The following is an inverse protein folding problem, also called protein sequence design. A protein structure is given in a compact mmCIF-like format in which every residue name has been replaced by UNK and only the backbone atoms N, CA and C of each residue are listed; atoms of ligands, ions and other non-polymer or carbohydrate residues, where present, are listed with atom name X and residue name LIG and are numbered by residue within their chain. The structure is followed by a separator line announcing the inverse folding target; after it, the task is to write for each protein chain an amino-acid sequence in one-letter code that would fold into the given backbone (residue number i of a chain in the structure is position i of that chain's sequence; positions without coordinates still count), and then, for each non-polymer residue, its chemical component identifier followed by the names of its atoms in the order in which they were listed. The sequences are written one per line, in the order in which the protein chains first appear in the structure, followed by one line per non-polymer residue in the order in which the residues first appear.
data_IF_731203521022
#
_entry.id   IF_731203521022
#
_cell.length_a   1.000
_cell.length_b   1.000
_cell.length_c   1.000
_cell.angle_alpha   90.00
_cell.angle_beta   90.00
_cell.angle_gamma   90.00
#
_symmetry.space_group_name_H-M   'P 1'
#
loop_
_entity.id
_entity.type
_entity.pdbx_description
1 polymer ?
#
# COMPACT_ATOMS: atom_id res chain seq x y z
N UNK A 1 19.43 91.56 -25.97
CA UNK A 1 18.89 90.53 -24.14
C UNK A 1 18.25 90.81 -23.57
N UNK A 2 18.09 92.10 -22.87
CA UNK A 2 17.64 92.82 -21.57
C UNK A 2 16.09 92.70 -21.97
N UNK A 3 15.63 93.46 -22.86
CA UNK A 3 13.75 93.58 -23.07
C UNK A 3 13.32 92.81 -23.67
N UNK A 4 14.44 91.91 -24.22
CA UNK A 4 13.38 90.39 -24.48
C UNK A 4 12.74 89.80 -23.31
N UNK A 5 13.86 90.00 -22.11
CA UNK A 5 13.71 88.83 -20.77
C UNK A 5 12.20 89.95 -20.06
N UNK A 6 12.17 90.94 -20.15
CA UNK A 6 11.29 92.03 -19.52
C UNK A 6 10.24 91.76 -20.29
N UNK A 7 9.92 91.22 -21.57
CA UNK A 7 8.66 90.92 -22.09
C UNK A 7 8.20 89.41 -22.49
N UNK A 8 8.75 88.92 -21.74
CA UNK A 8 8.79 87.50 -21.27
C UNK A 8 8.17 87.36 -20.29
N UNK A 9 8.70 88.24 -19.19
CA UNK A 9 8.44 88.06 -17.91
C UNK A 9 7.05 89.38 -17.36
N UNK A 10 6.74 90.21 -18.16
CA UNK A 10 5.47 91.11 -18.45
C UNK A 10 4.36 90.07 -19.26
N UNK A 11 4.46 89.06 -19.98
CA UNK A 11 3.78 88.61 -20.48
C UNK A 11 3.18 87.11 -19.97
N UNK A 12 4.14 86.44 -18.55
CA UNK A 12 4.07 85.64 -18.03
C UNK A 12 3.41 85.86 -16.85
N UNK A 13 3.45 87.13 -16.20
CA UNK A 13 2.88 87.77 -15.20
C UNK A 13 1.80 88.68 -15.71
N UNK A 14 1.17 88.40 -16.88
CA UNK A 14 -0.16 89.11 -17.33
C UNK A 14 -0.82 87.88 -17.34
N UNK A 15 -0.56 86.42 -18.14
CA UNK A 15 -1.42 85.16 -18.11
C UNK A 15 -0.91 84.51 -16.91
N UNK A 16 -0.59 84.83 -15.79
CA UNK A 16 -0.58 84.13 -14.38
C UNK A 16 -1.79 84.90 -13.48
N UNK A 17 -1.93 86.52 -13.85
CA UNK A 17 -2.62 87.29 -12.90
C UNK A 17 -4.03 86.71 -14.10
N UNK A 18 -3.89 86.91 -15.14
CA UNK A 18 -5.47 86.22 -15.74
C UNK A 18 -6.09 84.66 -15.61
N UNK A 19 -4.87 84.05 -15.26
CA UNK A 19 -5.45 82.75 -14.48
C UNK A 19 -5.87 82.66 -13.63
N UNK A 20 -5.21 83.22 -12.75
CA UNK A 20 -5.47 83.38 -11.31
C UNK A 20 -7.29 83.59 -11.31
N UNK A 21 -7.17 85.06 -11.95
CA UNK A 21 -8.53 85.65 -12.11
C UNK A 21 -9.46 85.33 -12.77
N UNK A 22 -9.54 84.29 -13.62
CA UNK A 22 -10.51 83.28 -13.94
C UNK A 22 -10.96 82.32 -13.29
N UNK A 23 -9.66 81.72 -12.42
CA UNK A 23 -10.34 80.62 -11.72
C UNK A 23 -11.29 81.07 -10.39
N UNK A 24 -10.81 82.49 -9.94
CA UNK A 24 -11.71 82.83 -8.94
C UNK A 24 -13.16 83.16 -9.70
N UNK A 25 -12.60 84.01 -10.65
CA UNK A 25 -14.24 84.11 -11.34
C UNK A 25 -14.90 82.79 -11.37
N UNK A 26 -14.61 81.94 -11.66
CA UNK A 26 -15.21 80.40 -11.85
C UNK A 26 -16.03 80.33 -10.16
N UNK A 27 -14.76 79.73 -9.08
CA UNK A 27 -15.01 79.34 -8.04
C UNK A 27 -16.24 80.52 -7.19
N UNK A 28 -16.96 81.82 -7.87
CA UNK A 28 -17.39 82.59 -7.40
C UNK A 28 -18.38 82.42 -7.79
N UNK A 29 -18.61 82.08 -9.28
CA UNK A 29 -19.83 81.72 -10.32
C UNK A 29 -19.89 80.56 -9.24
N UNK A 30 -19.40 79.36 -9.43
CA UNK A 30 -20.05 78.22 -8.96
C UNK A 30 -20.78 78.17 -7.36
N UNK A 31 -20.21 79.12 -6.41
CA UNK A 31 -20.57 79.09 -5.07
C UNK A 31 -22.14 80.27 -5.75
N UNK A 32 -22.01 81.38 -6.91
CA UNK A 32 -23.28 81.60 -6.26
C UNK A 32 -24.51 81.44 -6.80
N UNK A 33 -24.22 80.30 -8.44
CA UNK A 33 -24.89 78.77 -9.34
C UNK A 33 -25.63 78.49 -7.89
N UNK A 34 -24.28 77.20 -6.80
CA UNK A 34 -24.79 76.53 -5.83
C UNK A 34 -25.95 77.26 -4.73
N UNK A 35 -25.87 78.54 -4.03
CA UNK A 35 -26.44 79.44 -3.23
C UNK A 35 -27.96 79.71 -4.22
N UNK A 36 -28.01 80.03 -6.30
CA UNK A 36 -29.21 80.26 -6.14
C UNK A 36 -29.92 78.33 -6.63
N UNK A 37 -29.17 77.55 -6.59
CA UNK A 37 -29.78 76.01 -6.53
C UNK A 37 -30.49 75.88 -5.21
N UNK A 38 -29.56 76.21 -4.07
CA UNK A 38 -30.26 75.59 -2.55
C UNK A 38 -31.38 76.69 -2.30
N UNK A 39 -31.15 78.15 -2.82
CA UNK A 39 -32.44 79.01 -2.89
C UNK A 39 -33.68 78.71 -3.68
N UNK A 40 -33.37 77.68 -4.74
CA UNK A 40 -34.21 77.42 -5.55
C UNK A 40 -34.62 75.86 -5.19
N UNK A 41 -34.27 75.12 -4.08
CA UNK A 41 -34.22 73.76 -3.62
C UNK A 41 -35.42 74.10 -2.10
N UNK A 42 -35.38 75.44 -1.49
CA UNK A 42 -36.06 75.83 -0.25
C UNK A 42 -37.21 76.26 -1.00
N UNK A 43 -38.34 76.17 -0.06
CA UNK A 43 -39.81 77.00 -0.11
C UNK A 43 -39.53 78.09 -0.08
N UNK A 44 -39.97 79.21 -1.01
CA UNK A 44 -40.00 80.66 -0.76
C UNK A 44 -40.56 80.72 0.34
N UNK A 45 -41.68 80.05 0.46
CA UNK A 45 -43.03 79.72 1.65
C UNK A 45 -42.78 79.22 2.63
N UNK A 46 -43.14 79.23 3.71
CA UNK A 46 -42.98 78.57 5.30
C UNK A 46 -43.83 77.55 4.72
N UNK A 47 -43.90 76.44 6.02
CA UNK A 47 -44.61 75.22 6.57
C UNK A 47 -45.58 75.38 6.60
N UNK A 48 -46.23 76.56 6.81
CA UNK A 48 -47.96 77.30 6.89
C UNK A 48 -48.54 77.27 5.41
N UNK A 49 -48.18 77.62 4.33
CA UNK A 49 -48.12 78.27 3.76
C UNK A 49 -48.27 76.21 2.65
N UNK A 50 -47.33 75.98 2.46
CA UNK A 50 -47.16 74.27 2.35
C UNK A 50 -48.62 73.37 2.62
N UNK A 51 -48.81 73.70 4.03
CA UNK A 51 -49.64 73.14 5.10
C UNK A 51 -51.31 73.19 4.83
N UNK A 52 -51.33 74.42 4.53
CA UNK A 52 -52.61 75.13 4.02
C UNK A 52 -53.13 74.50 2.75
N UNK A 53 -52.40 73.92 1.95
CA UNK A 53 -52.62 73.11 0.30
C UNK A 53 -52.97 71.90 0.87
N UNK A 54 -52.55 71.21 1.90
CA UNK A 54 -52.37 69.82 2.47
C UNK A 54 -54.15 69.45 2.85
N UNK A 55 -54.90 70.73 2.38
CA UNK A 55 -56.28 70.48 3.19
C UNK A 55 -57.32 70.44 1.83
N UNK A 56 -56.87 70.47 1.13
CA UNK A 56 -57.39 71.03 0.04
C UNK A 56 -57.90 69.19 -0.37
N UNK A 57 -58.61 68.55 -0.71
CA UNK A 57 -59.51 67.26 -1.02
C UNK A 57 -59.04 67.12 -2.93
N UNK A 58 -59.33 68.45 -3.29
CA UNK A 58 -59.62 68.85 -4.87
C UNK A 58 -58.62 69.39 -5.24
N UNK A 59 -58.04 69.20 -6.86
CA UNK A 59 -57.25 69.79 -7.02
C UNK A 59 -57.74 71.54 -7.29
N UNK A 60 -56.23 72.17 -7.45
CA UNK A 60 -56.61 73.80 -7.96
C UNK A 60 -57.22 73.99 -8.64
N UNK A 61 -57.76 73.26 -9.60
CA UNK A 61 -58.44 73.66 -11.00
C UNK A 61 -60.17 73.51 -10.60
N UNK A 62 -60.23 72.60 -9.54
CA UNK A 62 -62.28 72.27 -9.13
C UNK A 62 -62.19 72.92 -7.97
N UNK A 63 -61.96 73.92 -7.65
CA UNK A 63 -61.86 74.38 -6.11
C UNK A 63 -63.47 74.85 -5.98
N UNK A 64 -64.15 73.89 -4.93
CA UNK A 64 -65.47 74.42 -4.25
C UNK A 64 -65.51 75.82 -3.67
N UNK A 65 -66.84 76.34 -3.53
CA UNK A 65 -66.49 77.78 -2.63
C UNK A 65 -66.14 77.66 -1.30
N UNK A 66 -66.79 76.66 -1.05
CA UNK A 66 -66.09 76.06 0.29
C UNK A 66 -64.69 75.85 0.51
N UNK A 67 -64.05 75.14 -0.16
CA UNK A 67 -62.44 75.22 -0.26
C UNK A 67 -62.03 76.34 -0.66
N UNK A 68 -62.40 77.30 -1.72
CA UNK A 68 -61.78 78.59 -1.91
C UNK A 68 -62.11 79.45 -0.60
N UNK A 69 -62.91 79.37 0.16
CA UNK A 69 -62.70 80.05 1.49
C UNK A 69 -62.02 80.10 2.46
N UNK A 70 -62.19 78.58 2.14
CA UNK A 70 -60.91 77.95 3.77
C UNK A 70 -59.87 78.06 3.51
N UNK A 71 -59.59 78.07 1.48
CA UNK A 71 -57.64 78.01 1.84
C UNK A 71 -57.75 79.23 1.69
N UNK A 72 -58.27 80.70 1.22
CA UNK A 72 -58.00 81.93 1.42
C UNK A 72 -57.85 82.78 3.24
N UNK A 73 -58.69 81.46 4.06
CA UNK A 73 -58.86 81.78 5.39
C UNK A 73 -57.32 81.56 5.81
N UNK A 74 -56.86 80.33 5.75
CA UNK A 74 -55.61 79.66 6.12
C UNK A 74 -54.42 80.32 5.44
N UNK A 75 -54.55 80.77 4.59
CA UNK A 75 -53.48 81.65 3.55
C UNK A 75 -53.44 83.14 4.29
N UNK A 76 -54.71 83.94 4.72
CA UNK A 76 -54.57 84.70 5.43
C UNK A 76 -54.18 84.92 6.99
N UNK A 77 -54.48 83.92 7.21
CA UNK A 77 -53.85 83.21 8.91
C UNK A 77 -52.20 83.53 8.37
N UNK A 78 -51.71 82.17 7.71
CA UNK A 78 -50.40 82.31 7.75
C UNK A 78 -49.77 83.88 7.04
N UNK A 79 -49.95 84.54 6.75
CA UNK A 79 -49.30 86.32 6.52
C UNK A 79 -49.52 86.98 7.59
N UNK A 80 -50.58 86.90 8.20
CA UNK A 80 -51.20 87.37 9.79
C UNK A 80 -49.85 86.96 10.81
N UNK A 81 -50.04 85.77 10.74
CA UNK A 81 -48.23 84.81 11.97
C UNK A 81 -47.18 85.52 11.60
N UNK A 82 -47.44 85.28 9.90
CA UNK A 82 -45.76 85.86 9.29
C UNK A 82 -45.33 87.78 9.57
N UNK A 83 -46.21 88.67 9.97
CA UNK A 83 -46.42 89.39 9.80
C UNK A 83 -46.43 89.72 11.66
N UNK A 84 -46.96 88.58 12.53
CA UNK A 84 -46.95 89.35 13.84
C UNK A 84 -47.98 89.73 14.29
N UNK A 85 -49.40 89.38 14.03
CA UNK A 85 -50.43 89.97 14.20
C UNK A 85 -51.36 88.22 14.69
N UNK A 86 -52.17 88.63 15.42
CA UNK A 86 -53.39 87.73 15.70
C UNK A 86 -53.74 86.85 14.94
N UNK A 87 -53.89 85.66 14.89
CA UNK A 87 -54.99 84.38 13.87
C UNK A 87 -56.24 84.37 14.48
N UNK A 88 -57.14 84.35 13.49
CA UNK A 88 -58.12 83.73 13.65
C UNK A 88 -58.93 82.37 13.52
N UNK A 89 -59.54 81.84 14.51
CA UNK A 89 -60.24 80.09 13.95
C UNK A 89 -61.19 79.91 13.31
N UNK A 90 -61.50 81.15 12.37
CA UNK A 90 -62.78 81.17 11.31
C UNK A 90 -62.62 79.71 10.69
N UNK A 91 -61.32 79.09 10.14
CA UNK A 91 -60.75 78.01 9.13
C UNK A 91 -61.33 76.53 9.51
N UNK A 92 -61.69 76.87 11.17
CA UNK A 92 -62.30 75.49 11.96
C UNK A 92 -63.43 75.32 11.47
N UNK A 93 -64.44 76.10 11.34
CA UNK A 93 -65.78 75.94 11.25
C UNK A 93 -66.19 74.97 10.17
N UNK A 94 -66.69 73.66 10.08
CA UNK A 94 -67.25 73.02 8.94
C UNK A 94 -68.50 74.20 8.41
N UNK A 95 -69.26 74.36 9.46
CA UNK A 95 -71.03 74.90 8.73
C UNK A 95 -70.68 76.19 8.08
N UNK A 96 -70.86 76.60 6.96
CA UNK A 96 -70.69 77.97 6.15
C UNK A 96 -71.21 78.97 7.03
N UNK A 97 -72.09 79.04 7.78
CA UNK A 97 -72.96 80.01 8.60
C UNK A 97 -72.01 80.69 9.74
N UNK A 98 -71.23 79.30 10.44
CA UNK A 98 -70.72 80.25 11.30
C UNK A 98 -69.38 80.77 11.45
N UNK A 99 -68.99 80.12 10.09
CA UNK A 99 -67.65 80.73 9.20
C UNK A 99 -67.70 82.13 8.66
N UNK A 100 -69.22 82.29 8.57
CA UNK A 100 -69.42 83.60 7.85
C UNK A 100 -69.76 84.64 9.02
N UNK A 101 -70.19 84.05 10.05
CA UNK A 101 -70.27 84.70 11.46
C UNK A 101 -68.81 85.28 12.00
N UNK A 102 -67.85 84.17 11.91
CA UNK A 102 -66.47 84.42 12.39
C UNK A 102 -66.04 85.58 11.67
N UNK A 103 -66.11 85.59 9.82
CA UNK A 103 -65.31 86.02 9.06
C UNK A 103 -65.67 87.84 9.50
N UNK A 104 -67.25 88.07 9.53
CA UNK A 104 -67.68 89.37 10.00
C UNK A 104 -67.03 89.82 10.98
N UNK A 105 -66.74 88.92 12.34
CA UNK A 105 -66.09 89.94 13.80
C UNK A 105 -64.50 89.87 13.61
N UNK A 106 -64.17 89.69 12.27
CA UNK A 106 -62.76 89.69 12.27
C UNK A 106 -62.44 91.25 12.32
N UNK A 107 -61.18 91.72 12.58
CA UNK A 107 -61.02 93.21 12.62
C UNK A 107 -60.81 93.42 10.97
N UNK A 108 -60.68 95.04 10.84
CA UNK A 108 -60.97 95.38 9.83
C UNK A 108 -59.36 94.95 8.59
N UNK A 109 -58.30 95.17 9.42
CA UNK A 109 -57.02 94.86 8.77
C UNK A 109 -57.28 93.27 8.30
N UNK A 110 -57.47 92.32 9.58
CA UNK A 110 -57.62 90.59 8.93
C UNK A 110 -58.47 90.81 8.33
N UNK A 111 -59.96 90.92 7.99
CA UNK A 111 -61.10 91.29 6.65
C UNK A 111 -60.34 91.42 5.65
N UNK A 112 -59.24 92.84 5.22
CA UNK A 112 -58.91 93.80 4.16
C UNK A 112 -58.04 92.32 3.74
N UNK A 113 -56.90 91.81 4.23
CA UNK A 113 -55.88 90.56 4.06
C UNK A 113 -56.51 89.20 3.43
N UNK A 114 -57.51 88.95 4.76
CA UNK A 114 -58.81 87.81 3.89
C UNK A 114 -59.17 87.75 2.67
N UNK A 115 -59.99 89.13 2.00
CA UNK A 115 -60.27 89.47 1.14
C UNK A 115 -59.42 89.53 0.20
N UNK A 116 -57.99 89.79 -0.20
CA UNK A 116 -57.21 89.99 -0.87
C UNK A 116 -56.45 88.24 -1.19
N UNK A 117 -56.59 87.73 -0.40
CA UNK A 117 -56.19 86.29 -0.26
C UNK A 117 -57.33 85.87 -1.20
N UNK A 118 -59.01 86.34 -0.92
CA UNK A 118 -60.05 85.11 -1.51
C UNK A 118 -60.19 85.91 -2.91
N UNK A 119 -59.82 86.66 -3.30
CA UNK A 119 -59.80 87.20 -4.92
C UNK A 119 -58.95 86.46 -5.71
N UNK A 120 -57.45 85.85 -5.26
CA UNK A 120 -56.52 85.46 -5.69
C UNK A 120 -56.27 84.20 -5.22
N UNK A 121 -57.41 83.37 -4.61
CA UNK A 121 -56.78 82.27 -3.79
C UNK A 121 -56.59 81.01 -5.18
N UNK A 122 -57.27 80.97 -6.32
CA UNK A 122 -57.00 79.97 -7.15
C UNK A 122 -55.61 80.35 -8.19
N UNK A 123 -55.38 81.47 -7.77
CA UNK A 123 -53.61 81.76 -8.56
C UNK A 123 -52.87 81.74 -7.68
N UNK A 124 -52.64 81.18 -6.23
CA UNK A 124 -51.93 81.39 -5.34
C UNK A 124 -51.76 80.00 -5.30
N UNK A 125 -53.14 79.01 -5.18
CA UNK A 125 -53.23 77.35 -4.91
C UNK A 125 -52.09 76.78 -6.17
N UNK A 126 -52.46 77.49 -7.28
CA UNK A 126 -51.36 76.74 -8.56
C UNK A 126 -50.12 77.26 -8.79
N UNK A 127 -49.59 78.08 -8.09
CA UNK A 127 -48.45 78.96 -7.74
C UNK A 127 -47.46 77.92 -6.67
N UNK A 128 -48.63 77.78 -5.62
CA UNK A 128 -47.71 77.04 -4.27
C UNK A 128 -47.72 75.57 -4.95
N UNK A 129 -48.74 74.72 -5.13
CA UNK A 129 -48.65 73.40 -5.91
C UNK A 129 -47.68 73.46 -6.79
N UNK A 130 -47.55 74.24 -7.97
CA UNK A 130 -46.15 74.26 -8.86
C UNK A 130 -45.11 74.16 -8.06
N UNK A 131 -45.07 75.07 -6.92
CA UNK A 131 -43.20 74.80 -6.12
C UNK A 131 -43.54 73.46 -5.42
N UNK A 132 -44.34 73.12 -4.49
CA UNK A 132 -44.39 71.84 -4.44
C UNK A 132 -43.86 70.66 -4.96
N UNK A 133 -44.69 70.29 -6.59
CA UNK A 133 -44.15 69.47 -7.83
C UNK A 133 -42.84 69.46 -8.09
N UNK A 134 -42.33 71.00 -7.98
CA UNK A 134 -40.98 71.15 -8.77
C UNK A 134 -40.05 70.32 -7.73
N UNK A 135 -40.45 71.07 -6.34
CA UNK A 135 -39.35 69.77 -5.25
C UNK A 135 -39.51 68.54 -5.38
N UNK A 136 -40.55 68.08 -5.06
CA UNK A 136 -40.77 66.65 -5.46
C UNK A 136 -40.30 66.08 -6.32
N UNK A 137 -40.49 66.73 -7.53
CA UNK A 137 -40.07 66.12 -8.88
C UNK A 137 -38.50 66.18 -9.05
N UNK A 138 -37.53 67.25 -8.53
CA UNK A 138 -36.15 67.60 -8.40
C UNK A 138 -35.50 66.18 -7.34
N UNK A 139 -36.41 66.06 -6.43
CA UNK A 139 -35.65 65.04 -5.24
C UNK A 139 -36.20 63.62 -5.92
N UNK A 140 -37.20 63.48 -6.93
CA UNK A 140 -37.33 61.83 -7.50
C UNK A 140 -36.08 62.36 -8.73
N UNK A 141 -35.80 62.82 -9.25
CA UNK A 141 -35.38 62.57 -10.34
C UNK A 141 -33.65 62.42 -9.74
N UNK A 142 -33.34 63.41 -8.61
CA UNK A 142 -31.60 62.59 -7.98
C UNK A 142 -32.28 61.63 -7.55
N UNK A 143 -33.17 60.60 -6.96
CA UNK A 143 -32.98 59.48 -6.87
C UNK A 143 -32.61 58.62 -8.01
N UNK A 144 -33.19 59.05 -9.16
CA UNK A 144 -33.54 58.12 -10.37
C UNK A 144 -32.79 57.91 -11.00
N UNK A 145 -31.46 59.14 -10.86
CA UNK A 145 -30.39 59.95 -11.51
C UNK A 145 -29.44 58.57 -10.74
N UNK A 146 -29.56 58.32 -9.43
CA UNK A 146 -28.52 57.92 -8.59
C UNK A 146 -28.74 56.30 -9.20
N UNK A 147 -29.80 55.91 -8.87
CA UNK A 147 -30.67 54.37 -8.79
C UNK A 147 -30.21 53.85 -10.33
N UNK A 148 -30.17 54.80 -11.52
CA UNK A 148 -29.93 54.06 -12.86
C UNK A 148 -27.95 54.50 -12.89
N UNK A 149 -27.49 55.32 -12.60
CA UNK A 149 -25.60 55.25 -12.39
C UNK A 149 -25.55 53.99 -11.42
N UNK A 150 -25.89 53.64 -10.53
CA UNK A 150 -25.61 52.24 -9.88
C UNK A 150 -25.91 50.90 -10.53
N UNK A 151 -27.61 50.92 -10.97
CA UNK A 151 -26.99 50.06 -11.78
C UNK A 151 -26.26 49.83 -12.80
N UNK A 152 -26.09 50.73 -13.77
CA UNK A 152 -24.90 50.98 -15.06
C UNK A 152 -23.70 49.90 -14.80
N UNK A 153 -23.48 50.85 -13.19
CA UNK A 153 -22.30 50.05 -12.38
C UNK A 153 -21.91 49.26 -12.24
N UNK A 154 -23.29 48.43 -11.67
CA UNK A 154 -22.98 46.75 -11.53
C UNK A 154 -23.57 45.98 -12.84
N UNK A 155 -23.93 46.58 -13.94
CA UNK A 155 -24.03 45.54 -15.04
C UNK A 155 -22.83 46.08 -15.74
N UNK A 156 -21.89 46.89 -15.94
CA UNK A 156 -20.48 46.88 -16.12
C UNK A 156 -19.67 45.75 -15.15
N UNK A 157 -19.95 45.92 -13.72
CA UNK A 157 -18.95 45.05 -13.72
C UNK A 157 -19.24 43.46 -13.68
N UNK A 158 -20.63 43.20 -13.73
CA UNK A 158 -21.17 41.86 -14.31
C UNK A 158 -20.80 41.60 -15.45
N UNK A 159 -20.87 42.41 -16.54
CA UNK A 159 -20.68 42.09 -18.03
C UNK A 159 -18.94 41.80 -17.93
N UNK A 160 -17.94 42.59 -17.13
CA UNK A 160 -16.66 42.20 -17.18
C UNK A 160 -16.46 40.72 -16.23
N UNK A 161 -16.80 40.33 -14.96
CA UNK A 161 -16.98 38.94 -14.75
C UNK A 161 -17.62 38.15 -15.15
N UNK A 162 -18.49 38.26 -16.21
CA UNK A 162 -18.99 37.30 -16.97
C UNK A 162 -17.97 37.27 -18.00
N UNK A 163 -17.15 37.80 -18.94
CA UNK A 163 -16.31 37.60 -19.79
C UNK A 163 -15.08 36.95 -19.33
N UNK A 164 -14.88 37.27 -17.93
CA UNK A 164 -13.37 36.51 -17.19
C UNK A 164 -14.37 35.05 -16.61
N UNK A 165 -15.49 34.96 -16.88
CA UNK A 165 -15.53 33.72 -16.23
C UNK A 165 -16.07 32.84 -17.84
N UNK A 166 -16.18 33.52 -18.89
CA UNK A 166 -16.21 32.84 -20.21
C UNK A 166 -14.91 32.78 -20.57
N UNK A 167 -14.04 33.29 -20.87
CA UNK A 167 -12.70 32.52 -20.56
C UNK A 167 -12.23 31.53 -19.80
N UNK A 168 -12.82 31.69 -18.66
CA UNK A 168 -11.70 30.52 -17.73
C UNK A 168 -12.56 29.38 -17.96
N UNK A 169 -13.86 29.27 -18.35
CA UNK A 169 -14.70 28.16 -18.95
C UNK A 169 -14.20 27.38 -20.45
N UNK A 170 -13.95 28.08 -20.85
CA UNK A 170 -12.97 28.13 -22.66
C UNK A 170 -11.86 27.04 -22.13
N UNK A 171 -10.76 27.99 -21.35
CA UNK A 171 -9.70 26.97 -20.69
C UNK A 171 -10.05 26.02 -19.99
N UNK A 172 -11.02 25.70 -19.16
CA UNK A 172 -11.65 24.55 -18.64
C UNK A 172 -11.93 23.42 -19.70
N UNK A 173 -12.53 23.52 -20.89
CA UNK A 173 -12.82 22.79 -21.41
C UNK A 173 -11.57 22.54 -21.95
N UNK A 174 -10.86 23.15 -22.82
CA UNK A 174 -9.31 23.13 -23.42
C UNK A 174 -8.45 22.01 -22.57
N UNK A 175 -8.45 22.10 -21.23
CA UNK A 175 -8.02 20.94 -20.34
C UNK A 175 -8.65 19.88 -20.26
N UNK A 176 -9.88 19.75 -19.52
CA UNK A 176 -10.92 18.62 -20.48
C UNK A 176 -10.74 17.96 -21.72
N UNK A 177 -10.41 18.28 -22.90
CA UNK A 177 -10.29 17.81 -24.04
C UNK A 177 -9.17 17.54 -23.89
N UNK A 178 -8.06 17.91 -23.37
CA UNK A 178 -6.96 17.25 -22.95
C UNK A 178 -6.50 16.25 -22.51
N UNK A 179 -7.76 15.79 -21.20
CA UNK A 179 -7.59 15.10 -20.42
C UNK A 179 -8.09 14.17 -21.20
N UNK A 180 -9.34 13.90 -21.24
CA UNK A 180 -10.01 12.84 -22.28
C UNK A 180 -9.24 12.11 -23.22
N UNK A 181 -8.01 13.23 -24.23
CA UNK A 181 -7.02 12.37 -25.23
C UNK A 181 -6.10 11.65 -24.22
N UNK A 182 -5.67 12.24 -23.00
CA UNK A 182 -4.84 11.46 -22.60
C UNK A 182 -5.42 10.26 -21.87
N UNK A 183 -6.76 10.20 -21.60
CA UNK A 183 -7.61 8.80 -21.36
C UNK A 183 -8.02 8.14 -22.30
N UNK A 184 -8.01 8.26 -23.60
CA UNK A 184 -8.09 7.36 -24.84
C UNK A 184 -6.62 6.64 -24.85
N UNK A 185 -5.37 7.40 -24.83
CA UNK A 185 -4.27 7.13 -25.27
C UNK A 185 -3.81 5.72 -23.72
N UNK A 186 -4.31 6.48 -22.80
CA UNK A 186 -3.89 5.46 -21.18
C UNK A 186 -5.06 4.29 -22.20
N UNK A 187 -6.31 4.28 -22.09
CA UNK A 187 -6.85 2.79 -22.71
C UNK A 187 -6.37 2.32 -23.94
N UNK A 188 -5.98 2.64 -24.63
CA UNK A 188 -4.97 2.10 -25.40
C UNK A 188 -3.87 1.25 -25.05
N UNK A 189 -2.86 1.86 -23.98
CA UNK A 189 -2.11 1.13 -23.73
C UNK A 189 -2.48 0.38 -22.23
N UNK A 190 -3.63 0.11 -21.55
CA UNK A 190 -3.98 -1.19 -21.03
C UNK A 190 -4.49 -1.86 -21.90
N UNK A 191 -5.12 -1.78 -22.99
CA UNK A 191 -5.59 -3.00 -23.98
C UNK A 191 -3.99 -3.47 -24.18
N UNK A 192 -2.79 -2.91 -24.78
CA UNK A 192 -1.99 -3.68 -25.27
C UNK A 192 -0.81 -4.38 -24.20
N UNK A 193 -1.26 -3.82 -22.74
CA UNK A 193 -0.55 -4.39 -21.40
C UNK A 193 -1.24 -5.80 -21.56
N UNK A 194 -2.67 -5.50 -21.71
CA UNK A 194 -3.37 -6.79 -20.96
C UNK A 194 -3.01 -7.84 -21.89
N UNK A 195 -2.84 -7.29 -23.51
CA UNK A 195 -2.60 -8.62 -24.56
C UNK A 195 -1.17 -9.31 -24.07
N UNK A 196 -0.06 -8.43 -23.96
CA UNK A 196 1.54 -8.59 -23.76
C UNK A 196 1.18 -9.37 -22.31
N UNK A 197 0.73 -8.72 -21.19
CA UNK A 197 0.64 -9.76 -20.10
C UNK A 197 0.14 -11.50 -20.31
N UNK A 198 -0.53 -11.61 -21.31
CA UNK A 198 -1.09 -12.79 -21.41
C UNK A 198 -0.08 -13.37 -22.65
N UNK A 199 0.31 -13.04 -23.53
CA UNK A 199 1.38 -13.33 -24.07
C UNK A 199 2.58 -14.03 -23.55
N UNK A 200 3.22 -13.11 -22.37
CA UNK A 200 4.06 -13.36 -21.69
C UNK A 200 3.93 -14.54 -20.94
N UNK A 201 2.42 -14.70 -20.19
CA UNK A 201 1.85 -15.89 -19.20
C UNK A 201 1.65 -17.03 -20.49
N UNK A 202 1.34 -17.35 -21.80
CA UNK A 202 1.40 -18.33 -22.25
C UNK A 202 2.87 -18.66 -22.57
N UNK A 203 3.76 -17.80 -22.70
CA UNK A 203 5.26 -18.41 -22.95
C UNK A 203 5.79 -18.87 -21.88
N UNK A 204 5.29 -18.21 -20.67
CA UNK A 204 6.23 -18.61 -19.45
C UNK A 204 5.46 -20.35 -19.10
N UNK A 205 4.02 -20.58 -19.45
CA UNK A 205 3.81 -21.76 -19.18
C UNK A 205 4.06 -22.62 -20.24
N UNK A 206 4.94 -22.18 -21.68
CA UNK A 206 4.81 -22.91 -22.34
C UNK A 206 6.63 -23.64 -21.90
N UNK A 207 7.27 -22.75 -21.59
CA UNK A 207 8.73 -22.16 -21.88
C UNK A 207 8.80 -23.80 -20.34
N UNK A 208 8.12 -23.33 -18.79
CA UNK A 208 7.79 -24.27 -17.87
C UNK A 208 7.88 -25.79 -18.21
N UNK A 209 6.57 -25.93 -18.96
CA UNK A 209 6.97 -27.45 -19.54
C UNK A 209 8.02 -27.96 -20.26
N UNK A 210 8.62 -27.20 -21.12
CA UNK A 210 9.54 -27.76 -21.22
C UNK A 210 10.82 -28.01 -20.28
N UNK A 211 10.96 -26.86 -19.20
CA UNK A 211 11.60 -26.98 -17.99
C UNK A 211 11.37 -28.28 -17.28
N UNK A 212 9.88 -28.88 -17.19
CA UNK A 212 10.16 -29.81 -16.60
C UNK A 212 10.05 -31.03 -17.32
N UNK A 213 9.97 -31.23 -18.45
CA UNK A 213 11.09 -32.58 -18.95
C UNK A 213 12.33 -32.48 -19.35
N UNK A 214 12.89 -31.58 -18.98
CA UNK A 214 14.34 -31.86 -19.10
C UNK A 214 14.41 -32.38 -17.40
N UNK A 215 14.07 -31.30 -16.22
CA UNK A 215 13.93 -32.26 -15.25
C UNK A 215 13.91 -33.64 -14.71
N UNK A 216 12.41 -34.25 -15.78
CA UNK A 216 12.19 -35.52 -15.75
C UNK A 216 13.31 -36.22 -16.01
N UNK A 217 14.12 -36.23 -17.43
CA UNK A 217 14.98 -37.01 -17.79
C UNK A 217 16.49 -36.66 -17.17
N UNK A 218 16.77 -35.65 -16.22
CA UNK A 218 17.54 -35.55 -15.26
C UNK A 218 17.28 -36.37 -13.99
N UNK A 219 16.53 -36.69 -13.98
CA UNK A 219 16.19 -37.20 -12.09
C UNK A 219 16.22 -39.28 -12.81
N UNK A 220 15.77 -39.21 -14.18
CA UNK A 220 16.02 -40.95 -14.83
C UNK A 220 17.24 -41.33 -14.76
N UNK A 221 18.42 -40.31 -14.81
CA UNK A 221 19.67 -40.68 -15.10
C UNK A 221 20.11 -40.50 -13.34
N UNK A 222 19.40 -39.93 -12.77
CA UNK A 222 19.96 -40.15 -11.24
C UNK A 222 19.73 -41.68 -10.73
N UNK A 223 18.67 -42.20 -10.99
CA UNK A 223 17.96 -43.34 -10.50
C UNK A 223 18.59 -44.47 -11.00
N UNK A 224 18.61 -44.49 -12.41
CA UNK A 224 19.80 -45.39 -13.03
C UNK A 224 20.97 -45.78 -12.01
N UNK A 225 22.30 -44.57 -12.04
CA UNK A 225 22.96 -44.50 -11.19
C UNK A 225 23.01 -45.20 -9.64
N UNK A 226 22.07 -44.73 -9.23
CA UNK A 226 22.06 -45.32 -7.85
C UNK A 226 21.31 -46.36 -7.68
N UNK A 227 20.76 -47.44 -8.66
CA UNK A 227 20.78 -48.83 -8.58
C UNK A 227 21.70 -49.58 -9.72
N UNK A 228 22.75 -48.92 -10.12
CA UNK A 228 24.07 -49.25 -10.42
C UNK A 228 25.19 -49.62 -9.20
N UNK A 229 25.32 -48.35 -8.64
CA UNK A 229 26.00 -48.54 -7.55
C UNK A 229 25.87 -49.55 -6.43
N UNK A 230 24.25 -49.46 -5.93
CA UNK A 230 24.06 -50.40 -4.66
C UNK A 230 24.08 -52.05 -5.00
N UNK A 231 24.02 -52.33 -6.76
CA UNK A 231 24.06 -53.70 -7.09
C UNK A 231 25.74 -54.14 -7.09
N UNK A 232 26.74 -53.17 -7.52
CA UNK A 232 28.06 -53.59 -7.77
C UNK A 232 28.73 -53.73 -6.36
N UNK A 233 27.94 -52.49 -5.59
CA UNK A 233 29.02 -52.35 -4.12
C UNK A 233 28.41 -53.77 -3.27
N UNK A 234 27.30 -54.54 -3.35
CA UNK A 234 27.12 -55.46 -2.69
C UNK A 234 28.09 -56.75 -2.96
N UNK A 235 28.70 -57.12 -3.75
CA UNK A 235 29.61 -58.24 -4.80
C UNK A 235 30.45 -57.97 -3.65
N UNK A 236 30.84 -56.81 -3.75
CA UNK A 236 32.31 -57.16 -3.40
C UNK A 236 32.69 -57.12 -1.97
N UNK A 237 31.40 -56.33 -1.18
CA UNK A 237 31.54 -57.11 0.22
C UNK A 237 31.28 -58.32 0.71
N UNK A 238 30.52 -59.18 -0.10
CA UNK A 238 30.51 -60.50 0.15
C UNK A 238 31.80 -61.11 -0.21
N UNK A 239 32.64 -60.84 -1.02
CA UNK A 239 34.36 -61.60 -1.21
C UNK A 239 34.69 -61.23 -0.11
N UNK A 240 35.11 -59.88 0.47
CA UNK A 240 35.67 -59.85 1.90
C UNK A 240 35.32 -60.22 2.77
N UNK A 241 34.03 -60.26 3.23
CA UNK A 241 33.59 -61.11 4.46
C UNK A 241 33.81 -62.52 4.40
N UNK A 242 33.75 -62.84 3.48
CA UNK A 242 34.56 -64.54 3.24
C UNK A 242 35.70 -65.18 3.20
N UNK A 243 36.40 -63.79 2.24
CA UNK A 243 38.43 -63.90 2.83
C UNK A 243 38.87 -63.87 4.29
N UNK A 244 38.19 -62.89 5.17
CA UNK A 244 38.66 -62.35 6.35
C UNK A 244 37.97 -63.43 7.08
N UNK A 245 36.96 -64.40 7.10
CA UNK A 245 36.39 -65.51 8.06
C UNK A 245 37.24 -66.48 7.43
N UNK A 246 37.43 -67.07 6.42
CA UNK A 246 38.69 -67.95 6.32
C UNK A 246 39.90 -67.85 6.81
N UNK A 247 40.33 -66.75 6.81
CA UNK A 247 41.69 -66.50 7.50
C UNK A 247 41.64 -67.10 8.66
N UNK A 248 40.56 -66.29 9.89
CA UNK A 248 40.48 -66.02 11.24
C UNK A 248 40.35 -68.14 11.48
N UNK A 249 38.91 -68.37 10.59
CA UNK A 249 39.23 -69.97 11.01
C UNK A 249 40.50 -70.93 10.35
N UNK A 250 41.19 -70.37 9.69
CA UNK A 250 42.56 -71.23 9.47
C UNK A 250 43.62 -71.11 10.93
N UNK A 251 43.36 -69.56 11.11
CA UNK A 251 44.00 -69.09 12.59
C UNK A 251 43.87 -69.53 13.65
N UNK A 252 42.79 -70.39 13.90
CA UNK A 252 42.15 -70.58 15.29
C UNK A 252 42.47 -72.18 15.59
N UNK A 253 42.18 -72.77 13.85
CA UNK A 253 42.45 -74.40 13.67
C UNK A 253 43.94 -74.74 13.27
N UNK A 254 44.71 -73.54 14.32
CA UNK A 254 46.06 -74.26 13.66
C UNK A 254 46.95 -74.57 14.58
N UNK A 255 45.95 -74.28 16.05
CA UNK A 255 46.34 -74.64 17.29
C UNK A 255 46.07 -76.30 17.35
N UNK A 256 46.93 -76.89 17.82
CA UNK A 256 47.15 -78.62 18.56
C UNK A 256 45.73 -78.83 18.99
N UNK A 257 45.19 -77.99 19.69
CA UNK A 257 43.87 -78.11 20.76
C UNK A 257 42.34 -78.43 19.83
N UNK A 258 42.86 -77.41 18.77
CA UNK A 258 41.74 -77.63 17.97
C UNK A 258 41.82 -77.91 16.37
N UNK A 259 42.69 -79.16 15.95
CA UNK A 259 42.57 -79.47 14.97
C UNK A 259 41.84 -80.60 14.05
N UNK A 260 41.35 -80.75 14.77
CA UNK A 260 40.14 -81.83 14.28
C UNK A 260 38.93 -80.85 13.80
N UNK A 261 38.60 -79.75 14.62
CA UNK A 261 37.87 -79.20 14.34
C UNK A 261 38.19 -78.14 12.88
N UNK A 262 39.27 -78.48 12.00
CA UNK A 262 39.15 -77.65 10.75
C UNK A 262 38.61 -77.93 9.80
N UNK A 263 38.29 -79.20 9.59
CA UNK A 263 37.57 -79.78 8.33
C UNK A 263 36.11 -79.13 8.45
N UNK A 264 35.45 -79.45 9.55
CA UNK A 264 34.09 -79.43 10.20
C UNK A 264 33.61 -77.58 9.82
N UNK A 265 34.94 -76.92 10.13
CA UNK A 265 34.49 -75.09 9.88
C UNK A 265 34.53 -74.92 8.61
N UNK A 266 35.46 -75.69 7.76
CA UNK A 266 35.26 -75.17 6.30
C UNK A 266 34.21 -75.58 5.46
N UNK A 267 33.82 -76.96 5.79
CA UNK A 267 32.38 -77.22 5.34
C UNK A 267 31.31 -76.59 6.18
N UNK A 268 31.04 -75.64 6.98
CA UNK A 268 30.30 -74.63 7.43
C UNK A 268 30.03 -73.59 6.56
N UNK A 269 31.76 -73.28 6.38
CA UNK A 269 31.62 -71.67 5.48
C UNK A 269 31.52 -71.98 4.24
N UNK A 270 31.61 -73.20 3.40
CA UNK A 270 31.49 -73.63 2.26
C UNK A 270 29.88 -73.64 1.94
N UNK A 271 28.59 -74.25 2.89
CA UNK A 271 27.36 -74.15 2.92
C UNK A 271 27.05 -73.11 2.32
N UNK A 272 27.66 -72.03 3.87
CA UNK A 272 26.98 -70.97 3.72
C UNK A 272 27.49 -69.39 2.69
N UNK A 273 28.42 -70.12 1.73
CA UNK A 273 28.40 -69.63 0.52
C UNK A 273 27.75 -70.00 -0.31
N UNK A 274 27.17 -71.10 -0.35
CA UNK A 274 26.19 -71.46 -1.52
C UNK A 274 24.80 -71.16 -1.09
N UNK A 275 24.51 -71.00 0.44
CA UNK A 275 23.07 -70.86 0.97
C UNK A 275 23.38 -69.29 0.51
N UNK A 276 23.81 -68.79 0.78
CA UNK A 276 24.19 -67.20 0.21
C UNK A 276 23.38 -66.85 -0.94
N UNK A 277 24.25 -67.72 -1.99
CA UNK A 277 23.93 -67.52 -3.56
C UNK A 277 22.87 -67.59 -4.02
N UNK A 278 22.09 -68.87 -3.74
CA UNK A 278 20.95 -69.22 -3.93
C UNK A 278 19.90 -68.60 -3.35
N UNK A 279 20.11 -68.11 -2.30
CA UNK A 279 19.12 -66.64 -1.60
C UNK A 279 19.31 -65.43 -2.96
N UNK A 280 20.63 -64.89 -2.83
CA UNK A 280 20.37 -64.17 -3.58
C UNK A 280 20.23 -64.03 -5.16
N UNK A 281 20.47 -65.75 -5.73
CA UNK A 281 19.76 -65.42 -6.86
C UNK A 281 18.71 -65.40 -7.10
N UNK A 282 17.83 -66.53 -5.68
CA UNK A 282 16.54 -66.63 -6.05
C UNK A 282 15.56 -65.92 -5.67
N UNK A 283 16.06 -64.29 -5.06
CA UNK A 283 15.32 -63.07 -5.22
C UNK A 283 15.47 -62.19 -5.84
N UNK A 284 16.80 -61.91 -6.80
CA UNK A 284 16.93 -61.37 -8.31
C UNK A 284 16.00 -61.84 -9.49
N UNK A 285 15.84 -63.24 -9.10
CA UNK A 285 14.82 -63.88 -9.92
C UNK A 285 13.72 -64.01 -10.32
N UNK A 286 12.87 -63.69 -9.09
CA UNK A 286 11.50 -64.10 -8.61
C UNK A 286 10.94 -62.51 -8.44
N UNK A 287 11.62 -61.67 -8.18
CA UNK A 287 11.16 -60.21 -7.60
C UNK A 287 11.98 -59.16 -8.65
N UNK A 288 11.71 -59.04 -9.84
CA UNK A 288 12.17 -57.51 -10.51
C UNK A 288 12.45 -56.84 -9.66
N UNK A 289 13.57 -56.16 -9.66
CA UNK A 289 14.57 -55.10 -8.79
C UNK A 289 12.99 -54.11 -8.33
N UNK A 290 12.19 -54.03 -7.03
CA UNK A 290 11.68 -52.86 -5.97
C UNK A 290 12.74 -52.56 -4.93
N UNK A 291 12.93 -51.24 -4.58
CA UNK A 291 13.62 -50.99 -3.78
C UNK A 291 13.47 -51.38 -1.85
N UNK A 292 12.42 -51.68 -1.99
CA UNK A 292 11.50 -52.33 -0.68
C UNK A 292 12.23 -53.29 -0.40
N UNK A 293 12.57 -54.47 -1.25
CA UNK A 293 13.17 -55.85 -1.82
C UNK A 293 14.29 -55.60 -1.49
N UNK A 294 15.55 -55.01 -2.07
CA UNK A 294 16.41 -54.62 -2.25
C UNK A 294 16.92 -54.79 0.22
N UNK A 295 16.24 -54.24 0.67
CA UNK A 295 16.81 -53.84 1.93
C UNK A 295 16.35 -54.93 2.86
N UNK A 296 15.72 -55.89 2.51
CA UNK A 296 14.90 -57.13 2.68
C UNK A 296 15.99 -58.14 2.60
N UNK A 297 16.68 -58.19 1.31
CA UNK A 297 17.94 -58.59 0.71
C UNK A 297 19.04 -58.69 1.70
N UNK A 298 19.48 -57.31 1.81
CA UNK A 298 20.70 -57.30 2.45
C UNK A 298 20.10 -57.40 4.08
N UNK A 299 19.25 -57.33 5.24
CA UNK A 299 19.12 -57.77 5.75
C UNK A 299 19.27 -59.32 6.42
N UNK A 300 18.43 -59.90 5.25
CA UNK A 300 18.39 -61.44 5.48
C UNK A 300 19.95 -61.97 5.10
N UNK A 301 20.80 -61.65 4.01
CA UNK A 301 21.69 -61.92 3.74
C UNK A 301 23.20 -61.85 5.36
N UNK A 302 22.78 -60.65 6.00
CA UNK A 302 23.50 -60.41 7.12
C UNK A 302 23.35 -61.54 8.39
N UNK A 303 21.97 -61.63 8.74
CA UNK A 303 21.55 -62.60 9.53
C UNK A 303 21.97 -64.00 9.27
N UNK A 304 21.72 -64.47 7.92
CA UNK A 304 22.51 -65.75 7.62
C UNK A 304 24.23 -65.86 7.60
N UNK A 305 24.67 -64.57 7.74
CA UNK A 305 26.31 -64.58 8.22
C UNK A 305 26.48 -64.22 9.36
N UNK A 306 25.94 -63.71 10.39
CA UNK A 306 25.20 -63.56 11.64
C UNK A 306 25.21 -65.57 12.41
N UNK A 307 24.32 -66.11 11.76
CA UNK A 307 24.49 -67.71 12.31
C UNK A 307 25.20 -67.94 12.05
N UNK A 308 25.76 -68.25 10.65
CA UNK A 308 27.01 -69.12 10.64
C UNK A 308 28.39 -68.79 11.41
N UNK A 309 29.07 -67.49 11.62
CA UNK A 309 29.68 -67.16 12.60
C UNK A 309 29.37 -67.95 13.90
N UNK A 310 27.89 -67.78 14.48
CA UNK A 310 27.63 -68.44 15.79
C UNK A 310 28.17 -69.82 15.82
N UNK A 311 27.45 -70.58 14.90
CA UNK A 311 27.60 -71.94 14.79
C UNK A 311 29.33 -72.73 14.54
N UNK A 312 30.07 -72.01 13.86
CA UNK A 312 31.81 -71.47 14.01
C UNK A 312 32.28 -71.62 14.97
N UNK A 313 31.92 -70.89 15.67
CA UNK A 313 31.69 -70.39 17.20
C UNK A 313 31.68 -71.16 18.23
N UNK A 314 30.80 -72.02 18.23
CA UNK A 314 29.75 -73.47 18.90
C UNK A 314 30.93 -74.41 18.85
N UNK A 315 31.46 -74.50 17.74
CA UNK A 315 31.96 -75.32 16.95
C UNK A 315 33.40 -75.49 17.91
N UNK A 316 34.20 -74.67 17.67
CA UNK A 316 35.48 -73.93 18.31
C UNK A 316 35.11 -74.62 19.78
N UNK A 317 33.92 -73.74 20.87
CA UNK A 317 34.13 -73.95 22.05
C UNK A 317 34.04 -75.06 22.45
N UNK A 318 32.99 -76.69 21.48
CA UNK A 318 33.05 -77.86 22.05
C UNK A 318 34.07 -78.50 21.38
N UNK A 319 34.65 -78.26 20.81
CA UNK A 319 36.11 -78.79 20.76
C UNK A 319 37.65 -78.64 21.63
N UNK A 320 37.41 -76.90 22.02
CA UNK A 320 37.94 -76.74 23.20
C UNK A 320 37.62 -77.67 24.71
N UNK A 321 36.40 -77.58 25.01
CA UNK A 321 35.81 -78.16 26.03
C UNK A 321 36.31 -79.64 26.17
N UNK A 322 36.31 -80.35 24.67
CA UNK A 322 35.83 -81.83 24.68
C UNK A 322 37.33 -82.17 24.88
N UNK A 323 38.26 -81.36 24.38
CA UNK A 323 39.71 -81.67 24.59
C UNK A 323 40.22 -82.16 26.01
N UNK A 324 40.10 -83.08 26.50
CA UNK A 324 40.45 -83.42 27.93
C UNK A 324 41.82 -84.64 27.33
N UNK A 325 42.86 -84.14 28.37
CA UNK A 325 43.97 -84.19 28.27
C UNK A 325 44.78 -85.85 27.75
N UNK A 326 44.45 -86.38 26.56
CA UNK A 326 44.88 -87.43 25.70
C UNK A 326 46.29 -87.62 25.91
N UNK A 327 46.90 -86.57 25.63
CA UNK A 327 48.48 -86.53 25.89
C UNK A 327 49.09 -86.78 26.95
N UNK A 328 48.43 -86.61 28.48
CA UNK A 328 48.83 -86.98 29.64
C UNK A 328 48.25 -88.32 30.05
N UNK A 329 47.48 -88.86 29.37
CA UNK A 329 47.83 -90.44 29.74
C UNK A 329 48.25 -91.29 28.87
N UNK A 330 48.75 -90.91 27.33
CA UNK A 330 49.74 -91.46 26.95
C UNK A 330 51.15 -91.53 27.31
N UNK A 331 51.41 -90.64 28.10
CA UNK A 331 52.73 -90.08 28.58
C UNK A 331 52.52 -90.84 30.12
N UNK A 332 51.51 -91.43 30.64
CA UNK A 332 51.43 -92.04 31.84
C UNK A 332 51.67 -93.31 31.61
N UNK A 333 51.15 -93.77 30.65
CA UNK A 333 51.18 -95.01 29.53
C UNK A 333 52.14 -95.09 29.29
N UNK A 334 53.03 -94.39 28.47
CA UNK A 334 54.60 -94.62 27.99
C UNK A 334 54.84 -94.50 29.42
N UNK A 335 55.36 -93.94 30.36
CA UNK A 335 56.12 -93.86 31.72
C UNK A 335 56.03 -95.45 32.42
N UNK A 336 54.55 -96.29 32.04
CA UNK A 336 53.79 -97.15 32.97
C UNK A 336 55.15 -98.47 32.08
N UNK A 337 55.07 -98.35 30.53
CA UNK A 337 55.67 -99.13 29.69
C UNK A 337 57.43 -98.83 29.46
N UNK A 338 57.93 -97.91 30.21
CA UNK A 338 59.59 -97.90 30.28
C UNK A 338 59.90 -97.97 31.78
N UNK A 339 58.78 -98.10 32.52
CA UNK A 339 59.26 -98.58 33.83
C UNK A 339 59.32 -100.26 34.21
N UNK A 340 58.21 -100.92 32.87
CA UNK A 340 58.63 -101.91 32.81
C UNK A 340 59.92 -102.13 32.24
N UNK A 341 60.10 -102.09 31.15
CA UNK A 341 61.10 -101.89 30.49
C UNK A 341 62.52 -101.99 31.31
N UNK A 342 62.24 -100.80 32.21
CA UNK A 342 63.93 -100.73 32.93
C UNK A 342 64.02 -101.51 33.95
N UNK A 343 62.85 -102.63 34.55
CA UNK A 343 62.55 -103.32 35.52
C UNK A 343 63.48 -104.71 34.47
N UNK A 344 63.05 -105.03 33.65
CA UNK A 344 63.73 -105.91 32.36
C UNK A 344 65.03 -105.79 32.44
N UNK A 345 65.92 -104.55 32.29
CA UNK A 345 67.02 -104.24 31.96
C UNK A 345 67.81 -104.40 33.09
N UNK A 346 67.55 -103.89 34.25
CA UNK A 346 68.19 -103.93 35.65
C UNK A 346 69.04 -105.58 35.84
N UNK A 347 68.43 -106.62 34.79
CA UNK A 347 68.92 -107.66 35.07
C UNK A 347 70.04 -107.80 33.47
N UNK A 348 70.74 -107.40 33.02
CA UNK A 348 71.47 -107.78 31.84
C UNK A 348 72.30 -108.92 32.24
N UNK A 349 72.73 -109.50 33.44
CA UNK A 349 74.24 -110.24 33.26
C UNK A 349 73.52 -112.16 33.38
N UNK A 350 72.28 -112.28 33.76
CA UNK A 350 72.26 -113.50 33.25
C UNK A 350 71.47 -114.23 31.66
N UNK A 351 71.50 -112.98 30.87
CA UNK A 351 71.11 -113.63 29.48
C UNK A 351 72.34 -113.17 28.65
N UNK A 352 73.45 -112.52 28.62
CA UNK A 352 74.76 -112.45 27.93
C UNK A 352 75.30 -113.73 28.59
N UNK A 353 75.59 -114.42 29.67
CA UNK A 353 76.38 -115.21 29.74
C UNK A 353 75.77 -116.79 29.07
N UNK A 354 74.57 -117.09 28.87
CA UNK A 354 74.34 -117.93 28.16
C UNK A 354 74.24 -118.07 26.97
N UNK A 355 74.15 -116.79 25.86
CA UNK A 355 74.28 -117.05 24.41
C UNK A 355 75.64 -116.52 23.95
N UNK A 356 76.69 -116.56 24.91
CA UNK A 356 78.28 -116.97 24.83
C UNK A 356 78.64 -118.52 24.82
N UNK A 357 77.85 -118.64 26.04
CA UNK A 357 78.52 -120.12 25.93
C UNK A 357 78.52 -121.06 25.19
N UNK A 358 76.54 -121.01 24.82
CA UNK A 358 76.20 -121.89 23.72
C UNK A 358 77.09 -121.60 22.15
N UNK A 359 77.18 -120.28 21.78
CA UNK A 359 78.17 -120.08 20.65
C UNK A 359 79.72 -120.64 20.85
N UNK A 360 80.05 -120.30 21.84
CA UNK A 360 81.78 -120.89 21.64
C UNK A 360 81.31 -122.35 21.64
N UNK A 361 80.86 -123.08 22.12
CA UNK A 361 81.12 -124.64 21.90
C UNK A 361 80.53 -125.18 20.88
N UNK A 362 79.70 -124.03 19.92
CA UNK A 362 79.13 -124.88 18.80
C UNK A 362 80.56 -124.68 17.91
N UNK A 363 81.17 -123.09 18.03
CA UNK A 363 82.65 -123.25 17.11
C UNK A 363 83.70 -123.94 17.40
N UNK A 364 83.61 -124.48 18.56
CA UNK A 364 84.87 -125.69 18.85
C UNK A 364 84.59 -126.93 18.21
N UNK A 365 83.30 -126.76 18.37
CA UNK A 365 82.62 -128.78 17.64
C UNK A 365 82.86 -128.54 16.11
N UNK A 366 82.67 -127.42 15.11
CA UNK A 366 82.79 -127.23 13.98
C UNK A 366 84.50 -127.46 13.48
N UNK A 367 85.54 -126.46 13.97
CA UNK A 367 86.88 -126.55 13.94
C UNK A 367 87.19 -128.30 14.49
N UNK A 368 86.71 -129.01 14.88
CA UNK A 368 87.44 -130.18 15.36
C UNK A 368 86.91 -130.86 14.17
N UNK A 369 85.88 -131.32 13.66
CA UNK A 369 85.31 -131.95 12.79
C UNK A 369 86.73 -131.66 11.25
N UNK A 370 87.29 -130.63 11.00
CA UNK A 370 87.74 -130.65 9.58
C UNK A 370 89.17 -130.54 9.76
N UNK A 371 90.13 -130.99 11.10
CA UNK A 371 91.30 -130.95 11.00
C UNK A 371 91.81 -133.32 10.79
N UNK A 372 90.57 -133.31 10.72
CA UNK A 372 90.44 -134.92 10.80
C UNK A 372 89.68 -135.73 9.83
N UNK A 373 89.98 -134.78 8.51
CA UNK A 373 90.23 -135.27 7.48
C UNK A 373 90.88 -135.20 6.15
N UNK A 374 92.10 -134.83 6.21
CA UNK A 374 93.53 -135.09 5.25
C UNK A 374 94.07 -136.10 4.90
#
# INVERSE_FOLDING_TARGET
MMMARLFILLSVWSVSLGFEGGLLLRDLGERKYNSLIEKSHLPTHGTCWHNALKVLKNNCDKLSDHEHSLLALRLANCFLEDSGHGTYDCYLSESQDVRRKCINSMSDRAFGVYNEFYTHTTHICFFLNHELWQIETNNIIQVLYDASSKMREQLHEASEIQGSMLESQKEGLTLQNKLLDHGKTLEGIIESSAETVNTMVTDFRETSRDQQALLYEIFSYMRTFQDWIIGEVSWFQSILYFTVTCIICALFSSSKRTADARVTLFTILSINVVLERIVVQYEYNTKGITPDDAIQVVFLTWCLRKGALLLCFGVLLHSYYTYRDESHEQFTVLKRIEKQLHTLQDNPVTFRYTTRLAVKKLRESQENRIADKK
#
